data_IF_862269148267
#
_entry.id   IF_862269148267
#
_cell.length_a   1.000
_cell.length_b   1.000
_cell.length_c   1.000
_cell.angle_alpha   90.00
_cell.angle_beta   90.00
_cell.angle_gamma   90.00
#
_symmetry.space_group_name_H-M   'P 1'
#
loop_
_entity.id
_entity.type
_entity.pdbx_description
1 polymer ?
2 non-polymer ?
3 water ?
#
# COMPACT_ATOMS: atom_id res chain seq x y z
N UNK A 17 10.01 6.74 -24.48
CA UNK A 17 10.77 5.85 -25.42
C UNK A 17 11.79 4.99 -24.66
N UNK A 18 13.02 4.96 -25.15
CA UNK A 18 14.13 4.33 -24.42
C UNK A 18 14.55 5.18 -23.22
N UNK A 19 14.24 6.49 -23.31
CA UNK A 19 14.52 7.49 -22.27
C UNK A 19 13.79 7.22 -20.94
N UNK A 20 12.50 6.87 -21.02
CA UNK A 20 11.66 6.58 -19.86
C UNK A 20 12.17 5.39 -19.03
N UNK A 21 12.42 4.27 -19.71
CA UNK A 21 12.93 3.04 -19.09
C UNK A 21 14.35 3.20 -18.53
N UNK A 22 15.21 3.90 -19.27
CA UNK A 22 16.61 4.11 -18.86
C UNK A 22 16.79 5.12 -17.72
N UNK A 23 15.77 5.94 -17.47
CA UNK A 23 15.81 6.90 -16.36
C UNK A 23 15.60 6.22 -15.01
N UNK A 24 14.91 5.07 -15.02
CA UNK A 24 14.50 4.35 -13.80
C UNK A 24 15.63 3.96 -12.87
N UNK A 25 15.44 4.26 -11.58
CA UNK A 25 16.39 3.90 -10.56
C UNK A 25 15.74 3.12 -9.41
N UNK A 26 14.43 3.24 -9.24
CA UNK A 26 13.76 2.65 -8.07
C UNK A 26 12.33 2.22 -8.35
N UNK A 27 11.87 1.18 -7.65
CA UNK A 27 10.49 0.70 -7.80
C UNK A 27 9.86 0.75 -6.40
N UNK A 28 8.75 1.49 -6.29
CA UNK A 28 8.14 1.78 -4.99
C UNK A 28 6.86 0.95 -4.85
N UNK A 29 6.87 0.00 -3.93
CA UNK A 29 5.74 -0.92 -3.77
C UNK A 29 4.88 -0.53 -2.58
N UNK A 30 3.55 -0.55 -2.75
CA UNK A 30 2.68 -0.72 -1.58
C UNK A 30 2.91 -2.10 -0.98
N UNK A 31 2.55 -2.28 0.29
CA UNK A 31 2.69 -3.59 0.91
C UNK A 31 1.41 -4.43 0.83
N UNK A 32 0.33 -3.93 1.42
CA UNK A 32 -0.92 -4.70 1.54
C UNK A 32 -1.61 -4.82 0.20
N UNK A 33 -1.84 -6.04 -0.25
CA UNK A 33 -2.45 -6.28 -1.57
C UNK A 33 -1.50 -6.21 -2.75
N UNK A 34 -0.21 -6.04 -2.46
CA UNK A 34 0.83 -5.99 -3.49
C UNK A 34 1.94 -6.99 -3.11
N UNK A 35 2.55 -6.80 -1.94
CA UNK A 35 3.55 -7.75 -1.46
C UNK A 35 2.92 -8.89 -0.65
N UNK A 36 1.97 -8.57 0.23
CA UNK A 36 1.28 -9.59 1.02
C UNK A 36 -0.17 -9.68 0.58
N UNK A 37 -0.71 -10.90 0.59
CA UNK A 37 -2.15 -11.12 0.40
C UNK A 37 -2.89 -10.94 1.72
N UNK A 38 -2.97 -9.68 2.16
CA UNK A 38 -3.45 -9.32 3.47
C UNK A 38 -4.78 -8.58 3.43
N UNK A 39 -5.26 -8.22 2.23
CA UNK A 39 -6.49 -7.43 2.11
C UNK A 39 -7.81 -8.11 2.59
N UNK A 40 -7.99 -9.41 2.30
CA UNK A 40 -9.14 -10.08 2.94
C UNK A 40 -9.15 -9.94 4.47
N UNK A 41 -7.97 -10.05 5.08
CA UNK A 41 -7.81 -9.87 6.52
C UNK A 41 -8.06 -8.45 6.99
N UNK A 42 -7.45 -7.45 6.35
CA UNK A 42 -7.69 -6.05 6.72
C UNK A 42 -9.18 -5.68 6.58
N UNK A 43 -9.80 -6.13 5.49
CA UNK A 43 -11.24 -5.89 5.23
C UNK A 43 -12.11 -6.47 6.34
N UNK A 44 -11.84 -7.73 6.67
CA UNK A 44 -12.52 -8.39 7.78
C UNK A 44 -12.25 -7.72 9.12
N UNK A 45 -11.00 -7.40 9.42
CA UNK A 45 -10.69 -6.81 10.73
C UNK A 45 -11.27 -5.40 10.93
N UNK A 46 -11.23 -4.59 9.88
CA UNK A 46 -11.80 -3.24 9.95
C UNK A 46 -13.31 -3.31 10.15
N UNK A 47 -13.95 -4.17 9.35
CA UNK A 47 -15.41 -4.39 9.46
C UNK A 47 -15.83 -4.79 10.87
N UNK A 48 -15.15 -5.80 11.42
CA UNK A 48 -15.47 -6.33 12.74
C UNK A 48 -15.21 -5.36 13.88
N UNK A 49 -14.08 -4.65 13.85
CA UNK A 49 -13.72 -3.76 14.93
C UNK A 49 -14.71 -2.58 14.98
N UNK A 50 -15.07 -2.06 13.81
CA UNK A 50 -16.03 -0.96 13.75
C UNK A 50 -17.40 -1.41 14.28
N UNK A 51 -17.80 -2.62 13.89
CA UNK A 51 -19.06 -3.25 14.32
C UNK A 51 -19.14 -3.35 15.84
N UNK A 52 -18.05 -3.81 16.48
CA UNK A 52 -17.97 -3.89 17.93
C UNK A 52 -18.06 -2.51 18.56
N UNK A 53 -17.45 -1.52 17.92
CA UNK A 53 -17.47 -0.17 18.46
C UNK A 53 -18.80 0.53 18.20
N UNK A 54 -19.62 0.00 17.29
CA UNK A 54 -20.96 0.55 17.03
C UNK A 54 -21.12 1.24 15.68
N UNK A 55 -20.21 0.98 14.75
CA UNK A 55 -20.16 1.70 13.49
C UNK A 55 -20.21 0.74 12.32
N UNK A 56 -20.91 1.15 11.26
CA UNK A 56 -21.03 0.36 10.04
C UNK A 56 -19.92 0.69 9.05
N UNK A 57 -19.07 -0.30 8.78
CA UNK A 57 -18.08 -0.21 7.72
C UNK A 57 -18.10 -1.57 7.03
N UNK A 58 -18.50 -1.59 5.76
CA UNK A 58 -18.55 -2.83 5.01
C UNK A 58 -17.14 -3.28 4.65
N UNK A 59 -17.01 -4.56 4.31
CA UNK A 59 -15.75 -5.12 3.82
C UNK A 59 -15.32 -4.43 2.52
N UNK A 60 -16.28 -4.10 1.66
CA UNK A 60 -16.04 -3.41 0.39
C UNK A 60 -15.47 -2.01 0.61
N UNK A 61 -16.06 -1.28 1.55
CA UNK A 61 -15.61 0.07 1.89
C UNK A 61 -14.24 0.02 2.57
N UNK A 62 -14.07 -0.96 3.45
CA UNK A 62 -12.79 -1.21 4.12
C UNK A 62 -11.70 -1.43 3.08
N UNK A 63 -11.99 -2.21 2.02
CA UNK A 63 -11.05 -2.40 0.92
C UNK A 63 -10.65 -1.06 0.31
N UNK A 64 -11.64 -0.21 0.09
CA UNK A 64 -11.46 1.07 -0.58
C UNK A 64 -10.70 2.10 0.26
N UNK A 65 -10.58 1.84 1.56
CA UNK A 65 -9.72 2.63 2.44
C UNK A 65 -8.26 2.20 2.38
N UNK A 66 -7.93 1.19 1.57
CA UNK A 66 -6.52 0.72 1.51
C UNK A 66 -5.60 1.83 1.07
N UNK A 67 -4.49 1.96 1.78
CA UNK A 67 -3.57 3.05 1.52
C UNK A 67 -3.52 4.02 2.66
N UNK A 68 -4.66 4.27 3.32
CA UNK A 68 -4.67 5.26 4.40
C UNK A 68 -3.95 4.70 5.62
N UNK A 69 -3.45 5.61 6.46
CA UNK A 69 -3.04 5.21 7.81
C UNK A 69 -4.27 4.74 8.59
N UNK A 70 -4.03 3.91 9.61
CA UNK A 70 -5.07 3.49 10.54
C UNK A 70 -5.80 4.68 11.16
N UNK A 71 -5.03 5.67 11.60
CA UNK A 71 -5.59 6.88 12.21
C UNK A 71 -6.52 7.63 11.25
N UNK A 72 -6.10 7.77 9.99
CA UNK A 72 -6.94 8.44 8.99
C UNK A 72 -8.18 7.64 8.66
N UNK A 73 -8.03 6.33 8.54
CA UNK A 73 -9.19 5.43 8.29
C UNK A 73 -10.25 5.61 9.38
N UNK A 74 -9.81 5.59 10.63
CA UNK A 74 -10.76 5.63 11.77
C UNK A 74 -11.49 6.98 11.81
N UNK A 75 -10.73 8.06 11.62
CA UNK A 75 -11.30 9.40 11.63
C UNK A 75 -12.33 9.58 10.51
N UNK A 76 -12.02 9.06 9.31
CA UNK A 76 -12.92 9.18 8.17
C UNK A 76 -14.21 8.36 8.33
N UNK A 77 -14.10 7.17 8.90
CA UNK A 77 -15.28 6.35 9.25
C UNK A 77 -16.18 7.10 10.25
N UNK A 78 -15.57 7.69 11.28
CA UNK A 78 -16.31 8.51 12.25
C UNK A 78 -17.04 9.68 11.57
N UNK A 79 -16.36 10.38 10.66
CA UNK A 79 -16.94 11.48 9.87
C UNK A 79 -18.16 11.01 9.08
N UNK A 80 -17.97 9.96 8.31
CA UNK A 80 -19.02 9.43 7.47
C UNK A 80 -20.22 8.89 8.22
N UNK A 81 -19.98 8.17 9.31
CA UNK A 81 -21.06 7.51 10.06
C UNK A 81 -21.70 8.38 11.14
N UNK A 82 -20.87 9.05 11.93
CA UNK A 82 -21.36 9.80 13.10
C UNK A 82 -21.36 11.31 12.87
N UNK A 83 -20.74 11.77 11.79
CA UNK A 83 -20.71 13.21 11.47
C UNK A 83 -19.83 14.02 12.40
N UNK A 84 -18.82 13.37 12.98
CA UNK A 84 -17.84 14.04 13.85
C UNK A 84 -16.47 13.38 13.75
N UNK A 85 -15.44 14.04 14.27
CA UNK A 85 -14.09 13.50 14.34
C UNK A 85 -14.01 12.42 15.43
N UNK A 86 -13.15 11.43 15.23
CA UNK A 86 -12.79 10.53 16.33
C UNK A 86 -11.85 11.28 17.26
N UNK A 87 -11.89 10.96 18.55
CA UNK A 87 -10.88 11.47 19.49
C UNK A 87 -9.61 10.65 19.36
N UNK A 88 -8.51 11.16 19.92
CA UNK A 88 -7.23 10.44 19.93
C UNK A 88 -7.37 9.13 20.71
N UNK A 89 -8.14 9.16 21.80
CA UNK A 89 -8.38 7.95 22.60
C UNK A 89 -9.10 6.89 21.75
N UNK A 90 -10.11 7.32 21.00
CA UNK A 90 -10.85 6.40 20.14
C UNK A 90 -9.96 5.82 19.06
N UNK A 91 -9.11 6.65 18.46
CA UNK A 91 -8.16 6.21 17.43
C UNK A 91 -7.21 5.13 17.96
N UNK A 92 -6.57 5.40 19.10
CA UNK A 92 -5.63 4.45 19.72
C UNK A 92 -6.30 3.14 20.11
N UNK A 93 -7.50 3.24 20.70
CA UNK A 93 -8.20 2.07 21.21
C UNK A 93 -8.70 1.17 20.08
N UNK A 94 -9.33 1.77 19.06
CA UNK A 94 -9.82 1.02 17.89
C UNK A 94 -8.64 0.42 17.11
N UNK A 95 -7.57 1.20 16.94
CA UNK A 95 -6.40 0.70 16.19
C UNK A 95 -5.76 -0.50 16.91
N UNK A 96 -5.63 -0.42 18.24
CA UNK A 96 -5.16 -1.58 19.02
C UNK A 96 -6.00 -2.84 18.79
N UNK A 97 -7.32 -2.67 18.83
CA UNK A 97 -8.24 -3.79 18.64
C UNK A 97 -8.21 -4.30 17.22
N UNK A 98 -8.09 -3.38 16.27
CA UNK A 98 -7.96 -3.77 14.86
C UNK A 98 -6.71 -4.65 14.68
N UNK A 99 -5.62 -4.26 15.35
CA UNK A 99 -4.36 -4.99 15.26
C UNK A 99 -4.45 -6.39 15.88
N UNK A 100 -5.07 -6.48 17.06
CA UNK A 100 -5.31 -7.78 17.70
C UNK A 100 -6.09 -8.72 16.79
N UNK A 101 -7.19 -8.21 16.23
CA UNK A 101 -8.02 -9.01 15.32
C UNK A 101 -7.26 -9.46 14.07
N UNK A 102 -6.57 -8.51 13.43
CA UNK A 102 -5.81 -8.81 12.22
C UNK A 102 -4.79 -9.93 12.49
N UNK A 103 -4.09 -9.79 13.61
CA UNK A 103 -3.06 -10.75 13.99
C UNK A 103 -3.58 -12.08 14.53
N UNK A 104 -4.89 -12.20 14.68
CA UNK A 104 -5.51 -13.41 15.17
C UNK A 104 -5.71 -14.44 14.04
N UNK A 105 -5.58 -13.99 12.79
CA UNK A 105 -5.73 -14.88 11.62
C UNK A 105 -4.38 -15.51 11.28
N UNK A 106 -4.38 -16.71 10.65
CA UNK A 106 -3.12 -17.30 10.18
C UNK A 106 -2.36 -16.27 9.34
N UNK A 107 -1.08 -16.07 9.65
CA UNK A 107 -0.35 -14.92 9.12
C UNK A 107 -0.42 -14.84 7.59
N UNK A 108 -0.61 -13.61 7.12
CA UNK A 108 -0.78 -13.33 5.68
C UNK A 108 0.39 -13.85 4.85
N UNK A 109 0.10 -14.46 3.70
CA UNK A 109 1.14 -15.02 2.85
C UNK A 109 1.52 -14.07 1.71
N UNK A 110 2.60 -14.36 1.02
CA UNK A 110 3.06 -13.50 -0.09
C UNK A 110 2.03 -13.49 -1.22
N UNK A 111 1.92 -12.37 -1.92
CA UNK A 111 1.10 -12.32 -3.12
C UNK A 111 1.88 -13.06 -4.21
N UNK A 112 1.25 -14.04 -4.89
CA UNK A 112 1.98 -14.73 -5.96
C UNK A 112 2.51 -13.76 -6.99
N UNK A 113 3.77 -13.92 -7.40
CA UNK A 113 4.38 -12.99 -8.36
C UNK A 113 5.27 -11.93 -7.74
N UNK A 114 5.04 -11.62 -6.46
CA UNK A 114 5.75 -10.51 -5.81
C UNK A 114 7.25 -10.79 -5.71
N UNK A 115 7.59 -11.96 -5.19
CA UNK A 115 8.99 -12.34 -5.04
C UNK A 115 9.69 -12.45 -6.41
N UNK A 116 9.02 -13.08 -7.38
CA UNK A 116 9.56 -13.20 -8.74
C UNK A 116 9.84 -11.83 -9.36
N UNK A 117 8.90 -10.88 -9.19
CA UNK A 117 9.10 -9.52 -9.68
C UNK A 117 10.28 -8.79 -8.99
N UNK A 118 10.37 -8.93 -7.68
CA UNK A 118 11.42 -8.26 -6.92
C UNK A 118 12.81 -8.73 -7.38
N UNK A 119 12.93 -10.02 -7.65
CA UNK A 119 14.16 -10.57 -8.23
C UNK A 119 14.50 -9.93 -9.59
N UNK A 120 13.49 -9.75 -10.44
CA UNK A 120 13.67 -9.06 -11.74
C UNK A 120 14.14 -7.61 -11.58
N UNK A 121 13.51 -6.90 -10.65
CA UNK A 121 13.81 -5.51 -10.32
C UNK A 121 15.24 -5.37 -9.81
N UNK A 122 15.64 -6.26 -8.90
CA UNK A 122 16.99 -6.22 -8.32
C UNK A 122 18.06 -6.57 -9.37
N UNK A 123 17.77 -7.55 -10.24
CA UNK A 123 18.68 -7.96 -11.31
C UNK A 123 18.87 -6.89 -12.37
N UNK A 124 17.91 -5.97 -12.45
CA UNK A 124 17.96 -4.85 -13.40
C UNK A 124 18.75 -3.69 -12.77
N UNK A 125 19.16 -3.84 -11.51
CA UNK A 125 19.94 -2.83 -10.80
C UNK A 125 19.09 -1.73 -10.19
N UNK A 126 17.79 -1.97 -10.09
CA UNK A 126 16.84 -1.00 -9.50
C UNK A 126 16.69 -1.18 -7.98
N UNK A 127 16.37 -0.08 -7.29
CA UNK A 127 16.22 -0.10 -5.83
C UNK A 127 14.74 -0.34 -5.42
N UNK A 128 14.44 -1.48 -4.75
CA UNK A 128 13.10 -1.64 -4.19
C UNK A 128 12.85 -0.77 -2.96
N UNK A 129 11.65 -0.20 -2.89
CA UNK A 129 11.23 0.59 -1.73
C UNK A 129 9.84 0.16 -1.35
N UNK A 130 9.47 0.33 -0.08
CA UNK A 130 8.09 0.13 0.36
C UNK A 130 7.51 1.48 0.75
N UNK A 131 6.32 1.80 0.25
CA UNK A 131 5.62 3.02 0.65
C UNK A 131 4.21 2.59 1.10
N UNK A 132 3.98 2.63 2.41
CA UNK A 132 2.79 1.99 2.96
C UNK A 132 2.17 2.84 4.05
N UNK A 133 0.85 2.80 4.16
CA UNK A 133 0.17 3.41 5.30
C UNK A 133 0.14 2.51 6.54
N UNK A 134 0.77 1.31 6.44
CA UNK A 134 0.75 0.35 7.55
C UNK A 134 1.52 0.81 8.78
N UNK A 135 0.98 0.49 9.96
CA UNK A 135 1.73 0.48 11.21
C UNK A 135 1.75 -0.90 11.85
N UNK A 136 1.45 -1.94 11.04
CA UNK A 136 1.40 -3.32 11.54
C UNK A 136 2.80 -3.87 11.66
N UNK A 137 3.35 -3.88 12.88
CA UNK A 137 4.72 -4.38 13.06
C UNK A 137 4.89 -5.83 12.62
N UNK A 138 3.86 -6.66 12.78
CA UNK A 138 3.97 -8.09 12.37
C UNK A 138 4.33 -8.21 10.90
N UNK A 139 3.65 -7.44 10.03
CA UNK A 139 3.94 -7.42 8.58
C UNK A 139 5.26 -6.75 8.25
N UNK A 140 5.50 -5.59 8.87
CA UNK A 140 6.67 -4.80 8.57
C UNK A 140 7.96 -5.57 8.92
N UNK A 141 7.92 -6.28 10.06
CA UNK A 141 9.08 -7.06 10.52
C UNK A 141 9.21 -8.39 9.74
N UNK A 142 8.18 -8.72 8.95
CA UNK A 142 8.22 -9.94 8.10
C UNK A 142 8.68 -9.65 6.66
N UNK A 143 8.87 -8.38 6.30
CA UNK A 143 9.32 -8.06 4.93
C UNK A 143 10.69 -8.72 4.60
N UNK A 144 11.61 -8.68 5.56
CA UNK A 144 12.93 -9.25 5.32
C UNK A 144 12.85 -10.77 5.17
N UNK A 145 11.99 -11.38 5.97
CA UNK A 145 11.82 -12.83 5.93
C UNK A 145 11.11 -13.33 4.67
N UNK A 146 10.25 -12.49 4.10
CA UNK A 146 9.50 -12.90 2.91
C UNK A 146 10.17 -12.50 1.62
N UNK A 147 10.94 -11.41 1.65
CA UNK A 147 11.62 -10.88 0.46
C UNK A 147 13.07 -10.59 0.81
N UNK A 148 13.87 -11.67 1.06
CA UNK A 148 15.22 -11.47 1.60
C UNK A 148 16.12 -10.63 0.71
N UNK A 149 16.85 -9.72 1.33
CA UNK A 149 17.79 -8.84 0.62
C UNK A 149 17.21 -7.70 -0.20
N UNK A 150 15.89 -7.49 -0.12
CA UNK A 150 15.24 -6.55 -1.04
C UNK A 150 15.13 -5.15 -0.48
N UNK A 151 14.70 -5.07 0.79
CA UNK A 151 14.28 -3.79 1.38
C UNK A 151 15.16 -3.36 2.52
N UNK A 152 15.17 -2.05 2.78
CA UNK A 152 15.91 -1.49 3.90
C UNK A 152 15.07 -0.47 4.59
N UNK A 153 15.13 -0.42 5.93
CA UNK A 153 14.28 0.50 6.68
C UNK A 153 14.49 1.97 6.34
N UNK A 154 15.71 2.32 5.90
CA UNK A 154 16.04 3.68 5.46
C UNK A 154 15.40 4.04 4.11
N UNK A 155 14.95 3.01 3.39
CA UNK A 155 14.33 3.16 2.09
C UNK A 155 12.87 2.69 2.12
N UNK A 156 12.21 2.99 3.23
CA UNK A 156 10.78 2.69 3.38
C UNK A 156 10.08 3.90 3.96
N UNK A 157 8.82 4.08 3.58
CA UNK A 157 7.93 5.05 4.23
C UNK A 157 6.78 4.23 4.82
N UNK A 158 6.49 4.44 6.10
CA UNK A 158 5.40 3.73 6.79
C UNK A 158 4.48 4.74 7.47
N UNK A 159 3.49 4.25 8.22
CA UNK A 159 2.61 5.14 9.00
C UNK A 159 3.41 5.99 9.97
N UNK A 160 4.54 5.46 10.44
CA UNK A 160 5.39 6.16 11.41
C UNK A 160 6.07 7.41 10.86
N UNK A 161 6.17 7.49 9.53
CA UNK A 161 6.83 8.60 8.86
C UNK A 161 5.96 9.81 8.48
N UNK A 162 4.64 9.62 8.47
CA UNK A 162 3.74 10.61 7.86
C UNK A 162 2.79 11.31 8.83
N UNK A 163 2.35 12.50 8.45
CA UNK A 163 1.31 13.24 9.18
C UNK A 163 -0.06 12.99 8.58
N UNK A 164 -0.10 12.71 7.27
CA UNK A 164 -1.36 12.63 6.53
C UNK A 164 -1.57 11.29 5.86
N UNK A 165 -0.59 10.88 5.05
CA UNK A 165 -0.65 9.59 4.36
C UNK A 165 -1.53 9.64 3.12
N UNK A 166 -1.55 8.55 2.36
CA UNK A 166 -2.34 8.46 1.12
C UNK A 166 -3.81 8.78 1.41
N UNK A 167 -4.52 9.45 0.48
CA UNK A 167 -4.13 9.85 -0.89
C UNK A 167 -3.29 11.12 -1.05
N UNK A 168 -2.92 11.78 0.05
CA UNK A 168 -1.97 12.90 -0.01
C UNK A 168 -0.67 12.37 -0.65
N UNK A 169 -0.04 13.15 -1.57
CA UNK A 169 1.24 12.68 -2.18
C UNK A 169 2.39 12.55 -1.17
N UNK A 170 2.24 13.18 0.00
CA UNK A 170 3.21 13.13 1.12
C UNK A 170 4.10 11.87 1.23
N UNK A 171 3.52 10.66 1.45
CA UNK A 171 4.40 9.49 1.61
C UNK A 171 5.26 9.20 0.39
N UNK A 172 4.73 9.40 -0.82
CA UNK A 172 5.52 9.20 -2.04
C UNK A 172 6.57 10.28 -2.24
N UNK A 173 6.23 11.53 -1.92
CA UNK A 173 7.25 12.61 -1.90
C UNK A 173 8.39 12.32 -0.91
N UNK A 174 8.03 11.80 0.27
CA UNK A 174 9.02 11.41 1.27
C UNK A 174 9.90 10.27 0.80
N UNK A 175 9.31 9.32 0.06
CA UNK A 175 10.06 8.17 -0.49
C UNK A 175 11.09 8.60 -1.53
N UNK A 176 10.68 9.51 -2.42
CA UNK A 176 11.61 10.06 -3.41
C UNK A 176 12.77 10.74 -2.72
N UNK A 177 12.48 11.53 -1.68
CA UNK A 177 13.54 12.18 -0.90
C UNK A 177 14.49 11.21 -0.19
N UNK A 178 13.93 10.15 0.41
CA UNK A 178 14.72 9.12 1.08
C UNK A 178 15.65 8.39 0.12
N UNK A 179 15.18 8.18 -1.11
CA UNK A 179 15.95 7.47 -2.13
C UNK A 179 16.89 8.37 -2.92
N UNK A 180 16.85 9.67 -2.65
CA UNK A 180 17.63 10.66 -3.42
C UNK A 180 17.18 10.69 -4.86
N UNK A 181 15.86 10.57 -5.06
CA UNK A 181 15.29 10.39 -6.39
C UNK A 181 14.49 11.59 -6.87
N UNK A 182 14.42 11.74 -8.18
CA UNK A 182 13.45 12.62 -8.80
C UNK A 182 12.27 11.75 -9.22
N UNK A 183 11.10 12.36 -9.40
CA UNK A 183 9.89 11.62 -9.78
C UNK A 183 10.01 10.79 -11.05
N UNK A 184 10.79 11.26 -12.04
CA UNK A 184 10.93 10.51 -13.30
C UNK A 184 11.91 9.33 -13.23
N UNK A 185 12.49 9.13 -12.05
CA UNK A 185 13.43 8.03 -11.79
C UNK A 185 12.78 6.86 -11.03
N UNK A 186 11.46 6.94 -10.81
CA UNK A 186 10.76 5.94 -10.03
C UNK A 186 9.50 5.44 -10.72
N UNK A 187 9.07 4.24 -10.33
CA UNK A 187 7.76 3.70 -10.71
C UNK A 187 7.04 3.23 -9.43
N UNK A 188 5.73 3.45 -9.37
CA UNK A 188 4.90 3.05 -8.23
C UNK A 188 4.09 1.82 -8.57
N UNK A 189 4.03 0.84 -7.65
CA UNK A 189 3.18 -0.34 -7.80
C UNK A 189 2.08 -0.34 -6.72
N UNK A 190 0.82 -0.21 -7.14
CA UNK A 190 -0.30 -0.04 -6.21
C UNK A 190 -1.51 -0.89 -6.56
N UNK A 191 -2.24 -1.36 -5.54
CA UNK A 191 -3.50 -2.11 -5.73
C UNK A 191 -4.73 -1.26 -5.42
N UNK A 192 -4.49 -0.11 -4.79
CA UNK A 192 -5.59 0.62 -4.14
C UNK A 192 -5.77 1.97 -4.81
N UNK A 193 -7.05 2.41 -5.00
CA UNK A 193 -7.33 3.71 -5.62
C UNK A 193 -6.69 4.91 -4.91
N UNK A 194 -6.74 4.93 -3.58
CA UNK A 194 -6.13 6.02 -2.84
C UNK A 194 -4.60 6.02 -2.95
N UNK A 195 -4.01 4.83 -3.09
CA UNK A 195 -2.57 4.75 -3.29
C UNK A 195 -2.13 5.16 -4.68
N UNK A 196 -2.87 4.70 -5.70
CA UNK A 196 -2.67 5.18 -7.09
C UNK A 196 -2.73 6.71 -7.16
N UNK A 197 -3.75 7.29 -6.51
CA UNK A 197 -3.95 8.73 -6.46
C UNK A 197 -2.74 9.45 -5.83
N UNK A 198 -2.23 8.92 -4.71
CA UNK A 198 -1.06 9.51 -4.06
C UNK A 198 0.17 9.52 -4.95
N UNK A 199 0.41 8.40 -5.64
CA UNK A 199 1.55 8.26 -6.53
C UNK A 199 1.42 9.19 -7.73
N UNK A 200 0.20 9.27 -8.26
CA UNK A 200 -0.10 10.13 -9.40
C UNK A 200 0.10 11.60 -9.05
N UNK A 201 -0.39 12.00 -7.87
CA UNK A 201 -0.24 13.37 -7.38
C UNK A 201 1.20 13.75 -7.01
N UNK A 202 2.01 12.75 -6.70
CA UNK A 202 3.45 12.96 -6.48
C UNK A 202 4.24 13.03 -7.78
N UNK A 203 3.55 12.81 -8.90
CA UNK A 203 4.13 12.99 -10.23
C UNK A 203 4.87 11.78 -10.76
N UNK A 204 4.59 10.62 -10.18
CA UNK A 204 5.32 9.41 -10.50
C UNK A 204 4.46 8.51 -11.39
N UNK A 205 5.10 7.93 -12.40
CA UNK A 205 4.51 6.87 -13.22
C UNK A 205 4.03 5.74 -12.31
N UNK A 206 2.74 5.41 -12.44
CA UNK A 206 2.08 4.52 -11.49
C UNK A 206 1.48 3.33 -12.21
N UNK A 207 1.85 2.13 -11.76
CA UNK A 207 1.30 0.88 -12.29
C UNK A 207 0.27 0.36 -11.29
N UNK A 208 -0.96 0.18 -11.75
CA UNK A 208 -2.00 -0.40 -10.90
C UNK A 208 -2.09 -1.88 -11.09
N UNK A 209 -2.15 -2.61 -9.97
CA UNK A 209 -2.37 -4.06 -9.99
C UNK A 209 -3.66 -4.38 -9.27
N UNK A 210 -4.64 -4.87 -10.02
CA UNK A 210 -5.99 -5.07 -9.48
C UNK A 210 -6.13 -6.43 -8.78
N UNK A 211 -5.54 -6.55 -7.60
CA UNK A 211 -5.53 -7.78 -6.83
C UNK A 211 -6.77 -7.99 -5.97
N UNK A 212 -7.58 -6.94 -5.83
CA UNK A 212 -8.79 -7.02 -5.04
C UNK A 212 -10.04 -7.18 -5.88
N UNK A 213 -11.22 -7.12 -5.23
CA UNK A 213 -12.49 -7.29 -5.95
C UNK A 213 -13.02 -5.98 -6.53
N UNK A 214 -12.14 -5.19 -7.14
CA UNK A 214 -12.52 -3.87 -7.64
C UNK A 214 -12.69 -3.81 -9.15
N UNK A 215 -13.51 -2.85 -9.62
CA UNK A 215 -13.57 -2.51 -11.03
C UNK A 215 -12.25 -1.80 -11.37
N UNK A 216 -11.50 -2.39 -12.31
CA UNK A 216 -10.22 -1.87 -12.78
C UNK A 216 -10.26 -0.43 -13.25
N UNK A 217 -11.45 0.01 -13.66
CA UNK A 217 -11.70 1.38 -14.07
C UNK A 217 -11.40 2.41 -12.99
N UNK A 218 -11.75 2.10 -11.73
CA UNK A 218 -11.53 3.04 -10.62
C UNK A 218 -10.04 3.30 -10.36
N UNK A 219 -9.20 2.32 -10.67
CA UNK A 219 -7.74 2.48 -10.61
C UNK A 219 -7.23 3.36 -11.74
N UNK A 220 -7.79 3.16 -12.93
CA UNK A 220 -7.49 4.06 -14.06
C UNK A 220 -7.94 5.49 -13.77
N UNK A 221 -9.16 5.66 -13.26
CA UNK A 221 -9.71 6.97 -12.88
C UNK A 221 -8.88 7.69 -11.81
N UNK A 222 -8.22 6.90 -10.95
CA UNK A 222 -7.35 7.44 -9.90
C UNK A 222 -6.00 7.98 -10.45
N UNK A 223 -5.64 7.61 -11.68
CA UNK A 223 -4.47 8.19 -12.33
C UNK A 223 -3.39 7.20 -12.72
N UNK A 224 -3.74 5.92 -12.75
CA UNK A 224 -2.79 4.85 -13.10
C UNK A 224 -2.40 4.93 -14.57
N UNK A 225 -1.11 4.71 -14.83
CA UNK A 225 -0.59 4.79 -16.20
C UNK A 225 -0.72 3.46 -16.91
N UNK A 226 -0.68 2.38 -16.13
CA UNK A 226 -0.89 1.02 -16.63
C UNK A 226 -1.76 0.24 -15.64
N UNK A 227 -2.52 -0.72 -16.16
CA UNK A 227 -3.33 -1.60 -15.35
C UNK A 227 -3.01 -3.06 -15.65
N UNK A 228 -2.80 -3.85 -14.59
CA UNK A 228 -2.63 -5.31 -14.68
C UNK A 228 -3.60 -6.01 -13.73
N UNK A 229 -4.03 -7.25 -14.06
CA UNK A 229 -4.99 -7.95 -13.19
C UNK A 229 -4.38 -8.64 -11.96
N UNK A 230 -3.07 -8.79 -11.94
CA UNK A 230 -2.39 -9.56 -10.89
C UNK A 230 -0.91 -9.18 -10.84
N UNK A 231 -0.25 -9.49 -9.73
CA UNK A 231 1.19 -9.30 -9.64
C UNK A 231 1.95 -10.21 -10.60
N UNK A 232 1.42 -11.40 -10.83
CA UNK A 232 2.05 -12.38 -11.73
C UNK A 232 2.10 -11.88 -13.18
N UNK A 233 0.99 -11.28 -13.64
CA UNK A 233 0.93 -10.74 -14.99
C UNK A 233 1.84 -9.52 -15.14
N UNK A 234 1.90 -8.68 -14.09
CA UNK A 234 2.85 -7.60 -14.09
C UNK A 234 4.27 -8.15 -14.22
N UNK A 235 4.56 -9.18 -13.43
CA UNK A 235 5.86 -9.82 -13.45
C UNK A 235 6.21 -10.36 -14.84
N UNK A 236 5.23 -11.03 -15.45
CA UNK A 236 5.38 -11.61 -16.80
C UNK A 236 5.62 -10.56 -17.88
N UNK A 237 5.03 -9.37 -17.70
CA UNK A 237 5.14 -8.30 -18.68
C UNK A 237 6.21 -7.25 -18.36
N UNK A 238 6.99 -7.47 -17.30
CA UNK A 238 7.93 -6.45 -16.79
C UNK A 238 8.96 -5.98 -17.83
N UNK A 239 9.54 -6.93 -18.55
CA UNK A 239 10.54 -6.63 -19.57
C UNK A 239 9.95 -6.00 -20.83
N UNK A 240 8.66 -6.24 -21.07
CA UNK A 240 7.92 -5.74 -22.24
C UNK A 240 7.54 -4.26 -22.13
N UNK A 241 7.06 -3.86 -20.96
CA UNK A 241 6.44 -2.53 -20.77
C UNK A 241 7.42 -1.37 -20.67
N UNK A 242 6.88 -0.16 -20.84
CA UNK A 242 7.60 1.12 -20.83
C UNK A 242 8.60 1.27 -21.97
N UNK A 243 8.27 0.69 -23.13
CA UNK A 243 9.13 0.60 -24.32
C UNK A 243 10.48 -0.07 -24.03
X LIG B 1 -2.97 -0.99 9.36
X LIG B 1 -1.70 -0.66 10.03
X LIG B 1 -3.63 -2.06 10.08
X LIG B 1 -3.83 0.19 9.40
X LIG B 1 -2.75 -1.37 7.96
#
# INVERSE_FOLDING_TARGET
>A
GSSHHHHHHSSGLVPRGSHMRKKLKAVLFDMDGVLFNSMPYHSEAWHQVMKTHGLDLSREEAYMHDGRTGASTINIVFQRELGKEATQEEIESIYHEKSILFNSYPEAERMPGAWELLQKVKSEGLTPMVVTGSGQLSLLERLEHNFPGMFHKELMVTAFDVKYGKPNPEPYLMALKKGGLKADEAVVIENAPLGVEAGHKAGIFTIAVNTGPLDGQVLLDAGADLLFPSMQTLCDSWDTIML
>B hetero
1 SO4 S O1 O2 O3 O4
#
